data_IF_773279990084
#
_entry.id   IF_773279990084
#
_cell.length_a   1.000
_cell.length_b   1.000
_cell.length_c   1.000
_cell.angle_alpha   90.00
_cell.angle_beta   90.00
_cell.angle_gamma   90.00
#
_symmetry.space_group_name_H-M   'P 1'
#
loop_
_entity.id
_entity.type
_entity.pdbx_description
1 polymer ?
#
# COMPACT_ATOMS: atom_id res chain seq x y z
N UNK A 1 -31.25 3.29 -17.06
CA UNK A 1 -30.23 3.06 -17.59
C UNK A 1 -28.83 3.41 -17.20
N UNK A 2 -28.52 4.83 -17.17
CA UNK A 2 -27.46 5.63 -16.85
C UNK A 2 -26.71 5.39 -15.29
N UNK A 3 -27.52 4.47 -14.40
CA UNK A 3 -26.96 4.47 -13.34
C UNK A 3 -25.99 2.91 -13.25
N UNK A 4 -26.66 2.23 -14.12
CA UNK A 4 -25.94 0.65 -14.38
C UNK A 4 -24.78 1.08 -14.73
N UNK A 5 -24.70 1.13 -15.88
CA UNK A 5 -23.19 1.64 -16.54
C UNK A 5 -22.34 2.99 -15.67
N UNK A 6 -22.66 3.27 -14.95
CA UNK A 6 -21.85 4.02 -13.98
C UNK A 6 -21.17 2.85 -13.05
N UNK A 7 -21.79 2.12 -12.42
CA UNK A 7 -21.69 1.31 -11.52
C UNK A 7 -20.79 -0.10 -12.44
N UNK A 8 -21.09 0.00 -13.37
CA UNK A 8 -20.09 -1.25 -14.29
C UNK A 8 -19.06 -0.82 -14.42
N UNK A 9 -18.70 0.51 -14.55
CA UNK A 9 -17.78 1.39 -15.25
C UNK A 9 -16.68 1.80 -13.63
N UNK A 10 -16.88 1.86 -12.52
CA UNK A 10 -16.57 1.62 -11.20
C UNK A 10 -16.11 0.20 -11.25
N UNK A 11 -16.83 -0.68 -10.76
CA UNK A 11 -16.47 -2.23 -11.00
C UNK A 11 -15.37 -2.40 -11.68
N UNK A 12 -15.35 -2.24 -13.12
CA UNK A 12 -14.00 -2.47 -13.69
C UNK A 12 -13.24 -1.39 -13.67
N UNK A 13 -12.95 -0.22 -13.75
CA UNK A 13 -11.80 0.60 -12.88
C UNK A 13 -10.83 -0.16 -11.51
N UNK A 14 -12.11 -0.69 -10.87
CA UNK A 14 -11.21 -1.44 -9.28
C UNK A 14 -10.93 -2.47 -9.75
N UNK A 15 -11.20 -3.42 -10.28
CA UNK A 15 -10.35 -4.79 -10.92
C UNK A 15 -9.32 -4.53 -11.57
N UNK A 16 -9.19 -4.04 -12.35
CA UNK A 16 -8.19 -3.44 -13.41
C UNK A 16 -6.84 -2.53 -12.23
N UNK A 17 -7.28 -2.25 -11.21
CA UNK A 17 -5.98 -1.47 -10.60
C UNK A 17 -5.94 -2.84 -9.45
N UNK A 18 -7.00 -3.65 -9.04
CA UNK A 18 -6.33 -4.66 -7.89
C UNK A 18 -5.43 -5.71 -9.15
N UNK A 19 -5.98 -6.14 -10.30
CA UNK A 19 -5.07 -6.53 -11.54
C UNK A 19 -4.06 -6.39 -11.02
N UNK A 20 -3.76 -5.16 -11.61
CA UNK A 20 -2.11 -4.15 -12.01
C UNK A 20 -1.63 -4.44 -10.92
N UNK A 21 -2.00 -4.15 -9.78
CA UNK A 21 -1.48 -4.30 -8.20
C UNK A 21 -0.82 -5.82 -7.77
N UNK A 22 -1.75 -6.80 -8.57
CA UNK A 22 -1.35 -8.12 -8.18
C UNK A 22 -0.09 -8.24 -9.39
N UNK A 23 -0.17 -7.75 -10.34
CA UNK A 23 0.77 -7.97 -11.29
C UNK A 23 1.89 -7.38 -10.91
N UNK A 24 2.59 -6.45 -10.21
CA UNK A 24 3.56 -5.92 -9.58
C UNK A 24 4.22 -6.74 -9.02
N UNK A 25 3.20 -7.23 -7.55
CA UNK A 25 3.69 -8.03 -6.61
C UNK A 25 4.28 -9.43 -6.93
N UNK A 26 3.71 -9.61 -8.16
CA UNK A 26 4.02 -11.45 -9.23
C UNK A 26 5.13 -10.93 -9.48
N UNK A 27 5.63 -9.97 -9.90
CA UNK A 27 6.43 -9.21 -10.84
C UNK A 27 7.90 -9.43 -9.48
N UNK A 28 7.60 -8.27 -8.39
CA UNK A 28 8.76 -8.80 -6.65
C UNK A 28 8.84 -10.12 -6.86
N UNK A 29 7.89 -10.55 -6.28
CA UNK A 29 7.74 -12.36 -6.03
C UNK A 29 9.21 -12.98 -7.00
N UNK A 30 8.40 -13.29 -8.27
CA UNK A 30 9.34 -13.56 -9.07
C UNK A 30 10.48 -13.60 -9.59
N UNK A 31 10.66 -12.07 -9.86
CA UNK A 31 12.10 -11.78 -10.44
C UNK A 31 12.82 -11.64 -9.51
N UNK A 32 12.42 -11.24 -8.07
CA UNK A 32 13.86 -11.04 -6.59
C UNK A 32 13.48 -11.53 -5.28
N UNK A 33 12.20 -12.22 -5.02
CA UNK A 33 12.08 -13.03 -3.97
C UNK A 33 12.52 -14.70 -4.32
N UNK A 34 12.06 -15.05 -5.28
CA UNK A 34 12.42 -16.43 -5.53
C UNK A 34 13.96 -16.81 -5.79
N UNK A 35 14.48 -15.63 -6.90
CA UNK A 35 16.14 -15.77 -7.16
C UNK A 35 16.94 -15.66 -5.20
N UNK A 36 16.36 -14.96 -4.37
CA UNK A 36 17.22 -14.69 -3.04
C UNK A 36 16.99 -15.89 -2.32
N UNK A 37 16.05 -16.89 -2.37
CA UNK A 37 16.16 -18.12 -1.68
C UNK A 37 15.37 -17.83 -0.30
N UNK A 38 14.94 -16.36 0.17
CA UNK A 38 14.81 -15.78 1.17
C UNK A 38 13.36 -15.76 1.66
N UNK A 39 12.63 -16.06 3.11
CA UNK A 39 11.48 -15.77 3.61
C UNK A 39 10.95 -14.32 3.92
N UNK A 40 11.11 -13.28 3.16
CA UNK A 40 10.44 -12.14 3.55
C UNK A 40 9.23 -12.33 3.43
N UNK A 41 8.44 -11.52 5.00
CA UNK A 41 6.91 -11.50 5.17
C UNK A 41 6.16 -12.63 4.08
N UNK A 42 6.40 -14.29 4.14
CA UNK A 42 5.92 -15.19 3.76
C UNK A 42 5.33 -16.23 4.39
N UNK A 43 4.15 -17.00 3.90
CA UNK A 43 3.54 -17.78 4.49
C UNK A 43 4.25 -19.38 4.56
N UNK A 44 4.94 -18.59 2.94
CA UNK A 44 5.70 -20.25 2.86
C UNK A 44 6.79 -20.15 3.89
N UNK A 45 7.37 -19.79 4.25
CA UNK A 45 8.44 -20.04 5.22
C UNK A 45 7.68 -20.54 6.60
N UNK A 46 6.40 -20.29 7.21
CA UNK A 46 5.71 -21.23 8.00
C UNK A 46 5.34 -22.06 7.55
N UNK A 47 5.12 -22.79 6.45
CA UNK A 47 5.11 -23.70 5.64
C UNK A 47 6.05 -24.73 5.92
N UNK A 48 7.90 -24.13 5.12
CA UNK A 48 8.41 -25.00 5.32
C UNK A 48 8.99 -25.67 6.99
N UNK A 49 8.58 -24.33 7.92
CA UNK A 49 8.62 -25.03 9.50
C UNK A 49 7.79 -26.55 9.41
N UNK A 50 6.34 -25.93 9.19
CA UNK A 50 5.64 -27.10 9.35
C UNK A 50 5.77 -28.05 8.89
N UNK A 51 6.28 -28.07 7.29
CA UNK A 51 6.74 -29.60 6.81
C UNK A 51 7.58 -30.31 7.20
N UNK A 52 8.74 -29.86 8.33
CA UNK A 52 9.61 -31.09 8.86
C UNK A 52 8.71 -31.31 10.19
N UNK A 53 7.65 -31.21 10.53
CA UNK A 53 6.88 -31.90 11.42
C UNK A 53 5.74 -32.72 11.36
N UNK A 54 5.05 -32.40 10.26
CA UNK A 54 3.52 -32.57 9.33
C UNK A 54 4.56 -33.59 8.31
N UNK A 55 4.01 -34.82 8.18
CA UNK A 55 4.28 -35.41 6.71
C UNK A 55 3.46 -35.08 5.64
N UNK A 56 3.35 -34.03 5.27
CA UNK A 56 2.37 -33.48 4.14
C UNK A 56 3.19 -32.40 3.47
N UNK A 57 3.12 -32.50 1.66
CA UNK A 57 3.97 -31.21 0.89
C UNK A 57 3.80 -30.19 1.53
N UNK A 58 4.48 -29.38 1.01
CA UNK A 58 4.53 -27.65 1.51
C UNK A 58 3.77 -27.27 0.64
N UNK A 59 3.03 -27.88 -0.89
CA UNK A 59 2.16 -26.93 -1.15
C UNK A 59 1.28 -27.34 -0.96
N UNK A 60 1.23 -28.42 -0.25
CA UNK A 60 -0.31 -28.33 0.53
C UNK A 60 -0.56 -27.54 1.93
N UNK A 61 0.38 -28.05 2.45
CA UNK A 61 0.71 -27.07 3.75
C UNK A 61 0.25 -25.12 3.98
N UNK A 62 0.86 -24.80 3.08
CA UNK A 62 0.87 -23.60 2.46
C UNK A 62 -0.83 -23.32 2.14
N UNK A 63 -1.23 -23.99 0.87
CA UNK A 63 -2.48 -24.07 0.96
C UNK A 63 -3.53 -24.01 1.80
N UNK A 64 -3.47 -25.08 2.30
CA UNK A 64 -4.23 -25.17 3.94
C UNK A 64 -3.98 -23.55 4.72
N UNK A 65 -2.90 -23.33 5.05
CA UNK A 65 -2.70 -21.76 5.57
C UNK A 65 -3.40 -20.56 4.92
N UNK A 66 -3.05 -20.83 3.74
CA UNK A 66 -4.18 -19.59 2.95
C UNK A 66 -5.27 -19.71 3.19
N UNK A 67 -5.93 -20.74 2.66
CA UNK A 67 -7.50 -20.97 2.94
C UNK A 67 -7.98 -20.45 4.51
N UNK A 68 -7.56 -21.03 5.28
CA UNK A 68 -7.63 -20.63 6.68
C UNK A 68 -7.65 -19.51 7.02
N UNK A 69 -6.26 -18.76 6.55
CA UNK A 69 -6.40 -17.62 6.88
C UNK A 69 -7.35 -16.51 5.92
N UNK A 70 -7.70 -17.04 4.81
CA UNK A 70 -8.92 -16.34 4.21
C UNK A 70 -10.24 -16.62 4.74
N UNK A 71 -10.66 -17.75 5.02
CA UNK A 71 -11.53 -17.74 6.30
C UNK A 71 -11.68 -16.95 7.23
N UNK A 72 -10.82 -17.24 7.88
CA UNK A 72 -10.64 -15.86 9.05
C UNK A 72 -10.82 -14.71 8.88
N UNK A 73 -9.67 -14.25 7.72
CA UNK A 73 -10.21 -12.54 7.17
C UNK A 73 -11.75 -12.07 6.44
N UNK A 74 -12.18 -13.17 6.22
CA UNK A 74 -13.32 -13.04 5.77
C UNK A 74 -14.69 -12.80 6.81
N UNK A 75 -13.96 -13.17 7.28
CA UNK A 75 -15.14 -13.50 8.82
C UNK A 75 -15.09 -11.81 9.65
N UNK A 76 -13.59 -11.19 9.85
CA UNK A 76 -13.02 -10.89 10.72
C UNK A 76 -12.96 -9.10 10.26
N UNK A 77 -12.41 -9.29 8.95
CA UNK A 77 -12.44 -8.09 8.11
C UNK A 77 -13.88 -7.50 7.10
N UNK A 78 -14.59 -8.67 6.88
CA UNK A 78 -15.82 -8.43 6.21
C UNK A 78 -15.73 -8.94 4.88
N UNK A 79 -17.14 -8.47 4.17
CA UNK A 79 -17.63 -9.52 2.58
C UNK A 79 -16.86 -8.34 1.91
N UNK A 80 -16.47 -7.29 1.82
CA UNK A 80 -15.88 -6.83 0.55
C UNK A 80 -14.44 -6.97 0.79
N UNK A 81 -13.75 -7.15 1.94
CA UNK A 81 -12.20 -7.43 1.54
C UNK A 81 -12.20 -8.94 1.40
N UNK A 82 -12.83 -9.59 1.66
CA UNK A 82 -12.72 -11.05 1.54
C UNK A 82 -12.75 -11.77 0.30
N UNK A 83 -13.99 -11.03 -0.40
CA UNK A 83 -14.13 -11.07 -1.94
C UNK A 83 -13.21 -10.38 -3.09
N UNK A 84 -12.45 -9.36 -2.57
CA UNK A 84 -11.23 -8.78 -3.02
C UNK A 84 -10.10 -9.75 -2.70
N UNK A 85 -10.07 -10.05 -1.88
CA UNK A 85 -8.79 -10.81 -1.53
C UNK A 85 -8.96 -12.16 -1.57
N UNK A 86 -10.20 -12.93 -2.13
CA UNK A 86 -9.73 -14.09 -2.96
C UNK A 86 -9.89 -13.71 -4.29
N UNK A 87 -10.19 -12.75 -4.65
CA UNK A 87 -9.82 -12.65 -6.10
C UNK A 87 -8.11 -12.73 -6.44
N UNK A 88 -7.76 -11.71 -5.58
CA UNK A 88 -5.82 -11.05 -5.91
C UNK A 88 -5.33 -12.43 -5.51
N UNK A 89 -6.13 -13.12 -4.50
CA UNK A 89 -5.03 -14.42 -3.81
C UNK A 89 -5.24 -15.66 -5.08
N UNK A 90 -6.40 -15.80 -6.14
CA UNK A 90 -6.63 -16.60 -7.03
C UNK A 90 -5.22 -16.19 -8.37
N UNK A 91 -5.24 -14.71 -8.58
CA UNK A 91 -4.40 -14.20 -9.57
C UNK A 91 -3.04 -14.01 -9.43
N UNK A 92 -2.67 -14.06 -7.90
CA UNK A 92 -1.07 -13.93 -7.71
C UNK A 92 -0.09 -15.53 -8.58
N UNK A 93 -0.58 -16.89 -7.99
CA UNK A 93 -0.72 -17.61 -8.63
C UNK A 93 -0.55 -18.15 -10.34
N UNK A 94 -1.74 -17.22 -10.62
CA UNK A 94 -1.87 -17.12 -12.18
C UNK A 94 -0.29 -16.51 -12.79
N UNK A 95 -0.34 -15.71 -12.31
CA UNK A 95 0.85 -14.15 -12.98
C UNK A 95 1.72 -15.16 -12.84
N UNK A 96 2.30 -15.69 -11.48
CA UNK A 96 3.63 -15.91 -11.64
C UNK A 96 3.61 -17.46 -12.04
N UNK A 97 2.66 -18.31 -12.61
CA UNK A 97 3.15 -19.51 -13.78
C UNK A 97 2.82 -18.99 -14.71
N UNK A 98 2.14 -18.16 -15.22
CA UNK A 98 2.95 -17.17 -16.26
C UNK A 98 4.17 -16.82 -16.40
N UNK A 99 4.67 -15.98 -15.60
CA UNK A 99 6.30 -15.35 -15.62
C UNK A 99 7.19 -16.57 -15.55
N UNK A 100 7.16 -17.60 -15.20
CA UNK A 100 7.40 -19.16 -15.19
C UNK A 100 7.34 -20.03 -16.70
N UNK A 101 6.37 -19.67 -17.35
CA UNK A 101 6.43 -19.51 -18.69
C UNK A 101 7.31 -18.77 -19.60
N UNK A 102 7.06 -17.31 -19.75
CA UNK A 102 8.20 -16.69 -20.07
C UNK A 102 9.31 -16.35 -20.31
N UNK A 103 9.75 -17.02 -18.65
CA UNK A 103 11.22 -16.62 -18.36
C UNK A 103 11.75 -18.12 -17.81
N UNK A 104 11.73 -19.37 -18.36
CA UNK A 104 12.06 -20.49 -17.28
C UNK A 104 13.54 -21.17 -17.21
N UNK A 105 14.26 -20.21 -17.66
CA UNK A 105 15.29 -20.05 -17.06
C UNK A 105 16.02 -19.16 -16.75
N UNK A 106 15.21 -17.96 -16.21
CA UNK A 106 15.15 -16.71 -14.99
C UNK A 106 16.31 -17.28 -13.96
N UNK A 107 17.24 -16.61 -13.47
CA UNK A 107 17.89 -16.55 -12.64
C UNK A 107 17.83 -15.50 -11.45
N UNK A 108 18.61 -14.96 -10.47
CA UNK A 108 18.86 -13.79 -9.96
C UNK A 108 19.36 -12.86 -10.92
N UNK A 109 18.84 -11.33 -11.03
CA UNK A 109 18.46 -10.02 -12.21
C UNK A 109 20.01 -9.16 -11.59
N UNK A 110 20.33 -9.17 -9.85
CA UNK A 110 21.19 -9.00 -9.23
C UNK A 110 22.58 -9.42 -9.32
N UNK A 111 22.55 -10.58 -8.88
CA UNK A 111 23.54 -11.28 -8.68
C UNK A 111 24.14 -11.35 -7.23
N UNK A 112 23.20 -10.87 -6.51
CA UNK A 112 23.35 -10.90 -4.99
C UNK A 112 22.08 -10.90 -4.40
N UNK A 113 22.34 -11.70 -3.11
CA UNK A 113 20.79 -11.43 -2.48
C UNK A 113 20.29 -10.81 -1.65
N UNK A 114 21.43 -9.78 -1.32
CA UNK A 114 20.87 -8.61 -0.41
C UNK A 114 20.40 -7.56 -1.66
N UNK A 115 20.70 -7.53 -2.75
CA UNK A 115 20.10 -6.73 -3.51
C UNK A 115 18.51 -6.92 -4.04
N UNK A 116 18.51 -8.19 -4.05
CA UNK A 116 17.50 -8.91 -4.48
C UNK A 116 16.25 -8.66 -3.53
N UNK A 117 16.37 -8.94 -2.50
CA UNK A 117 15.51 -8.45 -1.36
C UNK A 117 15.00 -6.99 -1.45
N UNK A 118 16.38 -5.82 -1.63
CA UNK A 118 15.92 -4.99 -1.18
C UNK A 118 15.43 -4.49 -2.73
N UNK A 119 15.09 -4.51 -3.65
CA UNK A 119 14.64 -4.23 -5.16
C UNK A 119 12.92 -5.55 -4.61
N UNK A 120 12.80 -6.61 -4.26
CA UNK A 120 11.74 -7.42 -3.48
C UNK A 120 11.20 -5.82 -2.59
N UNK A 121 11.18 -5.62 -1.88
CA UNK A 121 11.00 -5.03 -0.23
C UNK A 121 10.33 -3.90 -1.29
N UNK A 122 11.18 -3.02 -2.48
CA UNK A 122 10.47 -1.64 -3.07
C UNK A 122 9.14 -2.32 -4.13
N UNK A 123 9.33 -3.09 -4.61
CA UNK A 123 8.52 -3.76 -5.72
C UNK A 123 7.02 -4.21 -4.90
N UNK A 124 7.38 -4.65 -4.04
CA UNK A 124 6.00 -5.55 -3.41
C UNK A 124 5.17 -4.26 -2.29
N UNK A 125 6.34 -3.83 -1.87
CA UNK A 125 5.13 -2.47 -0.98
C UNK A 125 4.70 -1.77 -2.15
N UNK A 126 4.93 -1.17 -2.83
CA UNK A 126 3.67 -0.61 -3.90
C UNK A 126 2.57 -1.27 -3.99
N UNK A 127 2.94 -2.58 -4.36
CA UNK A 127 1.60 -2.89 -4.78
C UNK A 127 0.76 -4.10 -3.86
N UNK A 128 1.50 -3.74 -2.47
CA UNK A 128 0.92 -4.29 -1.34
C UNK A 128 -0.17 -3.12 -0.96
N UNK A 129 0.59 -1.66 -0.76
CA UNK A 129 0.05 -0.34 -0.57
C UNK A 129 -1.67 -0.39 -1.48
N UNK A 130 -1.12 -0.61 -2.59
CA UNK A 130 -2.39 -0.28 -3.36
C UNK A 130 -3.47 -1.40 -3.15
N UNK A 131 -2.81 -2.11 -3.10
CA UNK A 131 -4.21 -3.47 -2.37
C UNK A 131 -4.76 -3.32 -1.21
N UNK A 132 -4.22 -2.80 0.05
CA UNK A 132 -4.54 -2.63 1.52
C UNK A 132 -5.13 -1.06 1.29
N UNK A 133 -4.85 -0.40 0.62
CA UNK A 133 -5.96 1.00 0.36
C UNK A 133 -6.92 1.01 -0.54
N UNK A 134 -7.57 -0.27 -1.25
CA UNK A 134 -8.34 -0.74 -1.98
C UNK A 134 -8.97 -1.61 -1.20
N UNK A 135 -8.92 -1.82 0.14
CA UNK A 135 -9.20 -2.86 1.21
C UNK A 135 -9.54 -4.18 0.39
N UNK A 136 -8.12 -4.85 -0.12
CA UNK A 136 -7.75 -5.76 -0.36
C UNK A 136 -6.35 -6.36 0.09
N UNK A 137 -5.94 -7.68 0.06
CA UNK A 137 -4.89 -8.31 0.57
C UNK A 137 -4.73 -9.24 -0.57
N UNK A 138 -3.03 -9.51 -0.70
CA UNK A 138 -2.52 -10.27 -1.57
C UNK A 138 -2.80 -12.22 -1.08
N UNK A 139 -3.14 -12.23 0.12
CA UNK A 139 -2.97 -13.29 0.86
C UNK A 139 -2.23 -13.82 2.03
N UNK A 140 -2.37 -14.56 2.70
CA UNK A 140 -1.05 -14.94 3.38
C UNK A 140 -1.12 -13.81 4.80
N UNK A 141 0.30 -13.63 5.10
CA UNK A 141 0.34 -13.13 6.33
C UNK A 141 0.05 -11.97 6.05
N UNK A 142 -0.45 -11.24 4.54
CA UNK A 142 -1.17 -9.61 4.93
C UNK A 142 -2.37 -9.84 5.13
N UNK A 143 -3.39 -10.51 5.30
CA UNK A 143 -4.23 -11.07 6.52
C UNK A 143 -4.25 -10.64 8.05
N UNK A 144 -3.27 -11.46 7.95
CA UNK A 144 -2.90 -11.58 9.79
C UNK A 144 -2.77 -10.05 9.85
N UNK A 145 -1.69 -9.27 9.14
CA UNK A 145 -1.45 -7.87 9.56
C UNK A 145 -2.86 -6.92 8.99
N UNK A 146 -3.65 -7.27 8.36
CA UNK A 146 -5.17 -6.49 8.23
C UNK A 146 -5.76 -6.92 9.72
N UNK A 147 -5.91 -8.22 10.09
CA UNK A 147 -6.77 -8.37 11.83
C UNK A 147 -6.09 -7.60 12.77
N UNK A 148 -4.34 -7.58 12.35
CA UNK A 148 -4.05 -6.58 13.42
C UNK A 148 -4.09 -5.50 13.70
N UNK A 149 -4.07 -5.15 12.09
CA UNK A 149 -4.39 -3.35 11.99
C UNK A 149 -6.15 -3.31 12.43
N UNK A 150 -7.15 -3.82 12.47
CA UNK A 150 -8.19 -3.75 12.88
C UNK A 150 -8.62 -3.79 14.36
N UNK A 151 -7.60 -4.83 15.29
CA UNK A 151 -7.97 -5.03 16.39
C UNK A 151 -7.42 -4.51 17.37
N UNK A 152 -6.02 -4.63 16.82
CA UNK A 152 -4.92 -3.92 17.39
C UNK A 152 -4.84 -2.53 17.17
N UNK A 153 -5.32 -1.69 16.10
CA UNK A 153 -4.93 -0.55 16.24
C UNK A 153 -3.77 -0.16 15.75
N UNK A 154 -2.75 -1.13 15.07
CA UNK A 154 -1.25 -0.86 14.45
C UNK A 154 -1.27 -0.80 13.12
N UNK A 155 -0.07 0.37 12.56
CA UNK A 155 -0.23 0.37 11.22
C UNK A 155 0.00 -0.64 10.80
N UNK A 156 -0.10 -0.49 9.14
CA UNK A 156 -0.32 -2.25 8.49
C UNK A 156 0.82 -2.59 7.67
N UNK A 157 2.05 -2.03 8.08
CA UNK A 157 3.28 -2.36 8.04
C UNK A 157 3.91 -2.84 9.43
N UNK A 158 3.97 -2.22 10.56
CA UNK A 158 4.52 -2.56 11.81
C UNK A 158 3.81 -4.24 11.72
N UNK A 159 2.52 -4.44 11.89
CA UNK A 159 1.51 -5.28 11.75
C UNK A 159 2.61 -6.62 10.76
N UNK A 160 2.61 -6.23 9.51
CA UNK A 160 3.14 -7.07 8.53
C UNK A 160 4.67 -7.53 9.33
N UNK A 161 5.63 -6.33 9.45
CA UNK A 161 6.98 -6.47 9.98
C UNK A 161 6.61 -7.38 11.21
N UNK A 162 5.69 -7.18 12.61
CA UNK A 162 5.65 -8.30 13.32
C UNK A 162 5.09 -9.62 13.40
N UNK A 163 4.09 -9.75 12.31
CA UNK A 163 3.54 -11.28 12.05
C UNK A 163 4.79 -12.03 11.04
N UNK A 164 5.55 -11.41 9.77
CA UNK A 164 7.00 -11.93 9.24
C UNK A 164 7.79 -11.98 10.14
N UNK A 165 7.97 -11.29 11.26
CA UNK A 165 9.13 -11.72 12.21
C UNK A 165 9.32 -13.11 12.93
N UNK A 166 7.97 -13.16 13.03
CA UNK A 166 7.22 -14.37 13.68
C UNK A 166 7.54 -15.30 12.91
N UNK A 167 7.24 -15.87 11.84
CA UNK A 167 7.74 -16.37 11.21
C UNK A 167 9.20 -16.75 10.52
N UNK A 168 10.05 -15.29 10.63
CA UNK A 168 11.35 -15.57 10.42
C UNK A 168 12.36 -16.32 11.64
N UNK A 169 11.57 -15.79 12.50
CA UNK A 169 12.66 -15.90 13.82
C UNK A 169 11.70 -18.09 13.97
N UNK A 170 11.07 -18.07 13.53
CA UNK A 170 11.12 -19.88 13.17
C UNK A 170 11.69 -20.57 12.13
N UNK A 171 12.01 -19.58 11.51
CA UNK A 171 12.56 -20.32 10.19
C UNK A 171 14.05 -20.41 10.28
N UNK A 172 14.24 -20.02 11.75
CA UNK A 172 16.04 -20.28 12.30
C UNK A 172 15.82 -21.51 12.50
N UNK A 173 14.75 -22.69 13.08
CA UNK A 173 15.01 -23.81 12.77
C UNK A 173 15.72 -25.08 11.29
N UNK A 174 15.45 -24.24 10.39
CA UNK A 174 15.51 -24.65 8.97
C UNK A 174 16.41 -24.17 7.98
N UNK A 175 16.76 -22.92 8.54
CA UNK A 175 17.71 -21.80 7.34
C UNK A 175 18.74 -22.24 8.06
N UNK A 176 19.96 -21.43 6.95
CA UNK A 176 20.93 -21.01 7.79
C UNK A 176 20.82 -19.76 8.12
N UNK A 177 22.09 -19.43 8.89
CA UNK A 177 22.40 -18.28 9.81
C UNK A 177 21.86 -17.05 8.96
N UNK A 178 22.88 -16.85 7.92
CA UNK A 178 22.45 -15.52 7.15
C UNK A 178 21.42 -15.28 6.15
N UNK A 179 20.55 -16.60 6.01
CA UNK A 179 19.31 -16.44 5.27
C UNK A 179 18.40 -16.04 6.40
N UNK A 180 18.06 -16.96 7.52
CA UNK A 180 17.86 -16.18 8.61
C UNK A 180 17.70 -14.65 9.35
N UNK A 181 18.86 -14.02 9.32
CA UNK A 181 19.62 -12.47 9.74
C UNK A 181 18.42 -11.46 8.27
N UNK A 182 18.72 -12.04 7.17
CA UNK A 182 18.21 -11.01 6.06
C UNK A 182 17.03 -11.57 5.53
N UNK A 183 16.33 -12.32 6.24
CA UNK A 183 14.60 -12.44 5.98
C UNK A 183 14.39 -11.61 7.68
N UNK A 184 15.11 -11.52 8.50
CA UNK A 184 14.48 -10.81 9.89
C UNK A 184 14.63 -9.22 9.28
N UNK A 185 15.63 -8.68 8.90
CA UNK A 185 16.10 -7.29 8.26
C UNK A 185 15.33 -7.18 6.85
N UNK A 186 15.13 -8.01 6.21
CA UNK A 186 13.77 -7.78 5.01
C UNK A 186 12.50 -7.56 5.66
N UNK A 187 11.64 -8.54 6.48
CA UNK A 187 10.46 -8.36 6.97
C UNK A 187 10.35 -7.10 7.95
N UNK A 188 11.51 -6.71 8.57
CA UNK A 188 11.48 -5.64 9.16
C UNK A 188 11.43 -4.23 8.52
N UNK A 189 12.43 -3.84 7.10
CA UNK A 189 12.44 -2.56 6.57
C UNK A 189 10.89 -2.96 5.17
N UNK A 190 10.83 -3.96 5.01
CA UNK A 190 9.51 -4.48 4.15
C UNK A 190 8.21 -3.68 4.90
N UNK A 191 7.86 -3.38 6.13
CA UNK A 191 7.07 -2.70 6.47
C UNK A 191 7.16 -1.68 6.67
N UNK A 192 8.26 -0.83 6.94
CA UNK A 192 8.46 0.50 7.15
C UNK A 192 8.36 0.75 5.44
N UNK A 193 8.71 0.37 4.88
CA UNK A 193 8.59 1.22 3.22
C UNK A 193 7.09 0.84 3.03
N UNK A 194 6.59 -0.10 3.89
CA UNK A 194 4.58 -0.45 2.78
C UNK A 194 4.03 0.74 3.90
N UNK A 195 4.75 0.91 5.17
CA UNK A 195 3.67 2.46 5.66
C UNK A 195 4.31 3.47 5.10
N UNK A 196 5.27 3.10 4.73
CA UNK A 196 5.76 4.81 3.92
C UNK A 196 5.26 5.28 2.56
N UNK A 197 4.37 4.15 1.86
CA UNK A 197 3.78 4.36 0.95
C UNK A 197 2.21 4.19 0.84
N UNK A 198 1.24 3.41 2.01
CA UNK A 198 0.12 3.50 2.27
C UNK A 198 0.07 4.78 2.98
N UNK A 199 1.17 5.37 3.86
CA UNK A 199 0.99 6.75 4.28
C UNK A 199 0.82 8.00 3.45
N UNK A 200 1.64 7.82 2.24
CA UNK A 200 2.42 8.91 1.35
C UNK A 200 0.71 8.88 0.71
N UNK A 201 -0.05 7.83 0.53
CA UNK A 201 -0.87 7.05 -0.63
C UNK A 201 -2.28 7.98 -0.02
N UNK A 202 -1.88 8.52 0.98
CA UNK A 202 -3.28 9.12 2.14
C UNK A 202 -3.15 9.89 2.49
N UNK A 203 -2.14 10.84 2.37
CA UNK A 203 -1.96 12.05 2.60
C UNK A 203 -2.45 13.49 1.73
N UNK A 204 -3.74 14.28 2.41
CA UNK A 204 -3.69 15.59 2.26
C UNK A 204 -3.35 16.74 2.13
N UNK A 205 -3.35 17.87 1.65
CA UNK A 205 -2.52 18.84 1.86
C UNK A 205 -3.73 19.91 3.28
N UNK A 206 -3.54 20.57 3.81
CA UNK A 206 -4.15 21.84 4.09
C UNK A 206 -3.43 22.89 3.93
N UNK A 207 -3.94 23.72 3.12
CA UNK A 207 -3.46 24.84 2.35
C UNK A 207 -4.22 25.79 2.88
N UNK A 208 -3.18 26.67 3.91
CA UNK A 208 -4.11 28.03 4.67
C UNK A 208 -3.37 29.12 3.62
N UNK A 209 -4.85 29.93 2.97
CA UNK A 209 -3.55 31.21 1.93
C UNK A 209 -4.50 32.64 2.22
N UNK A 210 -3.73 33.31 2.52
CA UNK A 210 -3.73 34.70 2.63
C UNK A 210 -3.67 35.53 0.93
N UNK A 211 -4.61 35.97 0.15
CA UNK A 211 -4.36 36.99 -1.07
C UNK A 211 -5.55 38.07 -1.12
N UNK A 212 -4.88 39.16 -1.87
CA UNK A 212 -5.98 40.18 -2.65
C UNK A 212 -6.81 39.32 -3.20
N UNK A 213 -6.85 38.43 -3.62
CA UNK A 213 -7.37 37.78 -5.22
C UNK A 213 -8.62 36.54 -4.46
N UNK A 214 -9.39 37.32 -2.86
CA UNK A 214 -10.36 35.72 -2.38
C UNK A 214 -11.29 35.49 -2.80
N UNK A 215 -11.74 36.14 -4.16
CA UNK A 215 -13.29 35.79 -4.93
C UNK A 215 -13.07 34.61 -6.20
N UNK A 216 -11.88 35.29 -6.21
CA UNK A 216 -11.09 34.70 -7.53
C UNK A 216 -11.00 33.15 -7.26
N UNK A 217 -9.93 32.93 -5.81
CA UNK A 217 -9.48 31.98 -5.40
C UNK A 217 -10.57 31.06 -4.85
N UNK A 218 -11.49 31.07 -4.03
CA UNK A 218 -12.64 31.04 -3.74
C UNK A 218 -13.89 30.30 -4.76
N UNK A 219 -14.06 31.36 -6.17
CA UNK A 219 -14.56 30.71 -7.40
C UNK A 219 -13.96 29.20 -7.71
N UNK A 220 -12.46 29.47 -7.97
CA UNK A 220 -11.70 28.26 -8.65
C UNK A 220 -11.59 27.05 -7.67
N UNK A 221 -11.62 27.44 -6.04
CA UNK A 221 -11.62 25.94 -5.25
C UNK A 221 -12.86 25.71 -5.40
N UNK A 222 -13.63 26.03 -5.62
CA UNK A 222 -15.23 25.80 -5.49
C UNK A 222 -15.90 24.82 -6.91
N UNK A 223 -15.07 25.66 -7.78
CA UNK A 223 -15.77 25.96 -9.43
C UNK A 223 -14.77 24.68 -9.96
N UNK A 224 -13.61 24.71 -10.06
CA UNK A 224 -12.68 23.95 -10.69
C UNK A 224 -11.96 22.94 -10.00
N UNK A 225 -11.95 22.92 -8.75
CA UNK A 225 -11.60 22.02 -8.03
C UNK A 225 -11.96 20.77 -7.37
N UNK A 226 -13.86 21.94 -7.20
CA UNK A 226 -14.54 21.08 -6.30
C UNK A 226 -14.36 20.36 -5.06
N UNK A 227 -13.67 21.37 -4.24
CA UNK A 227 -13.25 21.06 -2.99
C UNK A 227 -14.15 22.43 -2.49
N UNK A 228 -13.57 21.60 -1.05
CA UNK A 228 -14.42 22.87 0.22
C UNK A 228 -13.42 24.09 1.00
N UNK A 229 -14.09 25.05 0.91
CA UNK A 229 -12.86 26.16 1.31
C UNK A 229 -13.90 26.53 2.86
N UNK A 230 -12.90 27.18 4.09
CA UNK A 230 -13.81 27.61 5.57
C UNK A 230 -12.84 29.06 5.56
N UNK A 231 -12.83 30.10 5.47
CA UNK A 231 -12.54 31.52 6.10
C UNK A 231 -12.84 31.81 6.82
N UNK A 232 -11.57 32.02 7.49
CA UNK A 232 -11.03 32.67 9.16
C UNK A 232 -10.62 33.92 8.88
N UNK A 233 -11.28 35.16 9.35
CA UNK A 233 -10.91 36.84 9.58
C UNK A 233 -9.46 36.45 10.58
N UNK A 234 -8.41 37.14 10.02
CA UNK A 234 -7.09 37.09 10.50
C UNK A 234 -6.41 38.43 10.76
N UNK A 235 -5.81 39.12 11.62
CA UNK A 235 -5.14 40.44 12.02
C UNK A 235 -3.75 39.91 11.83
N UNK A 236 -3.01 40.76 10.63
CA UNK A 236 -2.04 40.90 10.39
C UNK A 236 -1.02 41.55 11.92
N UNK A 237 0.05 41.06 12.37
CA UNK A 237 0.24 41.52 13.68
C UNK A 237 1.53 42.26 13.45
N UNK A 238 1.84 42.82 12.45
CA UNK A 238 2.58 44.07 11.72
C UNK A 238 1.97 45.16 12.20
N UNK A 239 0.64 44.93 11.07
CA UNK A 239 0.24 46.45 10.76
C UNK A 239 -1.02 46.43 11.42
N UNK A 240 -2.06 45.37 12.11
CA UNK A 240 -2.75 45.29 12.44
C UNK A 240 -4.38 45.50 11.45
N UNK A 241 -3.89 45.32 10.22
CA UNK A 241 -4.96 44.85 9.47
C UNK A 241 -5.45 43.80 9.13
N UNK A 242 -7.16 43.55 8.91
CA UNK A 242 -7.65 42.42 8.88
C UNK A 242 -7.67 41.79 7.54
N UNK A 243 -7.38 40.73 7.11
CA UNK A 243 -7.20 39.78 6.60
C UNK A 243 -8.41 38.42 6.56
N UNK A 244 -8.94 38.29 4.86
CA UNK A 244 -9.56 36.63 5.10
C UNK A 244 -8.51 35.46 5.03
N UNK A 245 -8.22 34.50 5.91
CA UNK A 245 -6.98 33.53 5.71
C UNK A 245 -8.63 32.69 4.90
N UNK A 246 -8.06 31.94 3.78
CA UNK A 246 -8.82 30.83 3.00
C UNK A 246 -7.95 29.64 2.99
N UNK A 247 -8.87 28.21 4.03
CA UNK A 247 -7.98 27.46 4.14
C UNK A 247 -8.61 26.04 3.65
N UNK A 248 -7.97 25.43 2.60
CA UNK A 248 -8.85 24.22 1.83
C UNK A 248 -7.84 22.76 2.21
N UNK A 249 -8.42 21.60 1.99
CA UNK A 249 -7.69 20.42 2.07
C UNK A 249 -8.28 19.50 0.19
N UNK A 250 -7.00 19.57 -0.08
CA UNK A 250 -6.49 19.14 -1.61
C UNK A 250 -5.54 17.83 -1.41
N UNK A 251 -5.75 17.16 -2.60
CA UNK A 251 -5.22 16.25 -2.45
C UNK A 251 -3.52 16.30 -3.45
N UNK A 252 -2.63 15.58 -3.53
CA UNK A 252 -1.02 15.77 -4.38
C UNK A 252 -1.70 16.60 -6.08
N UNK A 253 -2.91 16.24 -6.73
CA UNK A 253 -3.27 16.43 -7.81
C UNK A 253 -3.80 17.81 -7.79
N UNK A 254 -5.09 18.19 -7.27
CA UNK A 254 -5.42 18.94 -6.73
C UNK A 254 -4.44 20.25 -6.33
N UNK A 255 -3.47 20.04 -5.39
CA UNK A 255 -2.59 20.84 -4.95
C UNK A 255 -1.81 21.67 -5.82
N UNK A 256 -1.22 20.60 -7.35
CA UNK A 256 -0.64 21.42 -8.09
C UNK A 256 -1.32 22.53 -9.06
N UNK A 257 -2.62 21.96 -9.64
CA UNK A 257 -3.55 22.91 -9.77
C UNK A 257 -3.77 24.14 -8.87
N UNK A 258 -3.99 23.88 -7.84
CA UNK A 258 -4.34 25.23 -6.96
C UNK A 258 -3.46 26.30 -6.78
N UNK A 259 -1.96 25.39 -6.60
CA UNK A 259 -0.27 26.37 -6.78
C UNK A 259 -0.08 27.10 -7.86
N UNK A 260 -1.02 26.41 -9.22
CA UNK A 260 -0.62 27.00 -10.53
C UNK A 260 -1.39 27.92 -11.04
N UNK A 261 -2.46 27.93 -9.86
CA UNK A 261 -3.28 29.12 -10.03
C UNK A 261 -3.34 30.60 -9.19
N UNK A 262 -2.68 30.14 -8.09
CA UNK A 262 -2.44 30.99 -6.64
C UNK A 262 -0.76 32.10 -7.65
N UNK A 263 0.07 30.67 -8.40
CA UNK A 263 0.85 32.27 -8.93
C UNK A 263 1.15 32.43 -10.34
N UNK A 264 -0.46 32.07 -10.72
CA UNK A 264 -0.82 33.24 -12.02
C UNK A 264 -1.63 34.18 -11.20
N UNK A 265 -2.43 34.41 -10.45
CA UNK A 265 -3.42 35.08 -10.42
C UNK A 265 -3.02 36.16 -9.09
N UNK A 266 -2.02 35.71 -8.29
CA UNK A 266 -1.47 36.26 -7.01
C UNK A 266 -0.07 36.01 -7.14
N UNK A 267 0.94 36.22 -7.51
CA UNK A 267 2.13 35.54 -7.11
C UNK A 267 2.63 35.99 -5.79
N UNK A 268 2.30 36.84 -5.15
CA UNK A 268 2.44 37.72 -4.08
C UNK A 268 1.70 36.99 -2.59
N UNK A 269 0.50 36.27 -2.75
CA UNK A 269 0.31 35.43 -1.78
C UNK A 269 0.77 34.54 -1.08
N UNK A 270 0.25 35.13 0.09
CA UNK A 270 1.11 34.17 1.49
C UNK A 270 0.22 32.68 1.56
N UNK A 271 1.01 32.04 1.59
CA UNK A 271 0.29 30.02 1.35
C UNK A 271 1.34 29.11 2.58
N UNK A 272 0.72 29.11 3.11
CA UNK A 272 1.14 28.10 4.06
C UNK A 272 0.51 26.33 4.31
N UNK A 273 1.40 25.35 4.03
CA UNK A 273 1.25 24.00 3.83
C UNK A 273 1.27 23.01 4.94
N UNK A 274 0.74 22.53 5.45
CA UNK A 274 0.32 21.50 6.43
C UNK A 274 -0.05 20.29 5.49
N UNK A 275 0.91 18.99 5.84
CA UNK A 275 0.40 17.78 5.75
C UNK A 275 -0.65 17.28 6.82
N UNK A 276 -2.12 16.67 6.47
CA UNK A 276 -3.08 16.18 7.42
C UNK A 276 -3.46 14.71 6.47
N UNK A 277 -3.72 13.68 7.51
CA UNK A 277 -4.25 12.15 7.15
C UNK A 277 -5.74 12.25 7.77
#
# INVERSE_FOLDING_TARGET
MSDVKGKTGAVLRETAVLTGAVAIIAAGVFFFLVPSHTSVSSISGLGIVLSNFVPLPLSVITMILNVVLLIIGFFTCGREFGAKTVYTSVLLPVFLGLFEKLFPEFGSMTGSQELDVLCYILVVSIGLSILFNRNASSGGLDIVAKIMNKYLHMELGKAMSLSGMCVALSAALVYDKKTVVLSILGTYFNGIVLDHFIFDSSIKRRVCIITEKEEALRQFILHDLHSGATMYEAIGAYNLEKHNEIITIVDKSEYQKLMNFINREDPKAFVTIYNVS
#
